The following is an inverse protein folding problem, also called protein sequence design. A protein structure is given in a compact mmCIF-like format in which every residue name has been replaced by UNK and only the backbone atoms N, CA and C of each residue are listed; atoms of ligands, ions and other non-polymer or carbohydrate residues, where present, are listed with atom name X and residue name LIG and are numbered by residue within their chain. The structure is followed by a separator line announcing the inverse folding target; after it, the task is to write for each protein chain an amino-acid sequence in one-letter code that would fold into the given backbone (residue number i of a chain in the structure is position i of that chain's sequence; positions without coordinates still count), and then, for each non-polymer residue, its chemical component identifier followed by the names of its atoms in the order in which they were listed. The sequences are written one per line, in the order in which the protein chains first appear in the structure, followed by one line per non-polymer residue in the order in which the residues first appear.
data_IF_960774899972
#
_entry.id   IF_960774899972
#
_cell.length_a   1.000
_cell.length_b   1.000
_cell.length_c   1.000
_cell.angle_alpha   90.00
_cell.angle_beta   90.00
_cell.angle_gamma   90.00
#
_symmetry.space_group_name_H-M   'P 1'
#
loop_
_entity.id
_entity.type
_entity.pdbx_description
1 polymer ?
#
# COMPACT_ATOMS: atom_id res chain seq x y z
N UNK A 1 -22.76 -2.23 -6.16
CA UNK A 1 -21.87 -2.59 -5.43
C UNK A 1 -20.67 -1.47 -5.46
N UNK A 2 -20.74 -0.41 -5.04
CA UNK A 2 -19.78 0.87 -5.62
C UNK A 2 -18.40 0.26 -4.87
N UNK A 3 -18.01 0.82 -6.21
CA UNK A 3 -16.40 0.19 -5.98
C UNK A 3 -15.80 1.30 -5.07
N UNK A 4 -15.56 1.52 -3.82
CA UNK A 4 -14.86 1.99 -3.09
C UNK A 4 -13.53 2.61 -3.92
N UNK A 5 -13.41 4.18 -4.31
CA UNK A 5 -12.31 4.45 -5.11
C UNK A 5 -11.17 4.37 -4.42
N UNK A 6 -9.50 3.89 -4.84
CA UNK A 6 -8.39 4.08 -4.12
C UNK A 6 -7.92 4.84 -3.07
N UNK A 7 -8.53 6.51 -3.77
CA UNK A 7 -8.35 7.50 -2.58
C UNK A 7 -9.36 7.65 -1.49
N UNK A 8 -10.33 7.13 -1.72
CA UNK A 8 -11.07 6.51 -0.41
C UNK A 8 -10.69 5.32 0.26
N UNK A 9 -10.39 4.49 0.62
CA UNK A 9 -9.24 3.23 0.90
C UNK A 9 -8.34 4.16 1.36
N UNK A 10 -7.16 4.96 1.20
CA UNK A 10 -6.40 5.93 1.48
C UNK A 10 -6.95 6.95 2.76
N UNK A 11 -7.81 7.35 2.75
CA UNK A 11 -8.86 8.23 4.02
C UNK A 11 -8.74 7.16 5.09
N UNK A 12 -9.32 5.94 4.67
CA UNK A 12 -9.97 5.04 5.86
C UNK A 12 -8.71 4.63 6.18
N UNK A 13 -7.84 4.22 5.32
CA UNK A 13 -6.92 3.91 6.08
C UNK A 13 -5.78 4.61 7.14
N UNK A 14 -5.35 5.93 6.83
CA UNK A 14 -5.21 6.92 7.31
C UNK A 14 -6.24 7.63 8.89
N UNK A 15 -7.30 6.82 9.06
CA UNK A 15 -8.40 7.14 9.86
C UNK A 15 -8.00 5.55 10.86
N UNK A 16 -7.11 5.06 10.37
CA UNK A 16 -6.82 3.48 11.41
C UNK A 16 -7.65 2.15 10.89
N UNK A 17 -8.29 2.28 10.10
CA UNK A 17 -9.37 1.13 9.38
C UNK A 17 -7.78 0.26 8.44
N UNK A 18 -7.93 -1.00 9.39
CA UNK A 18 -6.94 -2.03 8.73
C UNK A 18 -7.66 -2.91 8.01
N UNK A 19 -9.05 -2.84 7.53
CA UNK A 19 -9.75 -3.34 6.71
C UNK A 19 -9.98 -2.62 5.18
N UNK A 20 -9.51 -1.11 4.93
CA UNK A 20 -9.23 -0.37 4.08
C UNK A 20 -7.94 -0.70 3.30
N UNK A 21 -6.94 -0.90 4.09
CA UNK A 21 -5.37 -1.63 3.30
C UNK A 21 -5.53 -2.78 3.12
N UNK A 22 -5.87 -3.71 3.80
CA UNK A 22 -6.00 -5.02 3.41
C UNK A 22 -6.94 -4.78 1.78
N UNK A 23 -7.72 -4.38 1.56
CA UNK A 23 -8.52 -4.31 -0.35
C UNK A 23 -7.05 -3.19 -0.99
N UNK A 24 -6.53 -1.98 -0.37
CA UNK A 24 -5.68 -1.65 -1.01
C UNK A 24 -4.16 -2.78 -1.42
N UNK A 25 -3.93 -3.87 -0.34
CA UNK A 25 -2.94 -4.26 -0.44
C UNK A 25 -3.52 -5.76 -1.48
N UNK A 26 -4.61 -6.29 -1.49
CA UNK A 26 -4.79 -6.82 -2.71
C UNK A 26 -4.89 -6.45 -4.12
N UNK A 27 -5.00 -5.28 -3.95
CA UNK A 27 -5.53 -4.55 -5.37
C UNK A 27 -3.75 -4.22 -5.85
N UNK A 28 -3.27 -3.42 -5.21
CA UNK A 28 -1.83 -3.06 -5.44
C UNK A 28 -0.60 -4.09 -5.30
N UNK A 29 -0.91 -5.35 -4.96
CA UNK A 29 0.46 -5.86 -4.50
C UNK A 29 0.91 -6.83 -5.65
N UNK A 30 0.15 -7.08 -6.79
CA UNK A 30 0.25 -7.55 -8.10
C UNK A 30 1.14 -6.68 -8.39
N UNK A 31 0.97 -5.34 -8.73
CA UNK A 31 1.81 -4.34 -9.52
C UNK A 31 3.23 -4.28 -8.51
N UNK A 32 3.21 -3.78 -7.59
CA UNK A 32 4.05 -3.82 -7.07
C UNK A 32 4.88 -4.52 -7.04
N UNK A 33 4.86 -5.89 -6.37
CA UNK A 33 5.70 -6.79 -7.00
C UNK A 33 6.32 -7.20 -8.38
N UNK A 34 5.46 -7.23 -9.33
CA UNK A 34 5.72 -6.78 -10.98
C UNK A 34 7.03 -5.73 -10.85
N UNK A 35 6.68 -4.50 -10.48
CA UNK A 35 7.86 -3.61 -10.25
C UNK A 35 8.83 -4.02 -9.82
N UNK A 36 8.90 -4.56 -8.59
CA UNK A 36 9.86 -4.92 -7.80
C UNK A 36 10.55 -6.18 -8.37
N UNK A 37 10.36 -6.93 -9.11
CA UNK A 37 10.73 -8.20 -10.08
C UNK A 37 11.27 -7.88 -10.98
N UNK A 38 10.78 -6.78 -11.48
CA UNK A 38 11.77 -6.19 -13.18
C UNK A 38 12.61 -5.21 -12.52
N UNK A 39 13.05 -4.96 -11.57
CA UNK A 39 14.24 -4.26 -10.66
C UNK A 39 15.01 -5.39 -10.52
N UNK A 40 14.81 -6.06 -9.59
CA UNK A 40 15.53 -6.94 -8.69
C UNK A 40 15.87 -8.15 -10.05
N UNK A 41 15.30 -9.04 -10.59
CA UNK A 41 15.30 -10.03 -11.25
C UNK A 41 15.33 -11.45 -10.37
N UNK A 42 14.56 -11.56 -9.02
CA UNK A 42 14.86 -11.90 -8.09
C UNK A 42 13.54 -12.25 -7.22
N UNK A 43 13.06 -13.08 -6.71
CA UNK A 43 11.80 -13.54 -6.57
C UNK A 43 11.32 -13.01 -5.44
N UNK A 44 12.70 -13.88 -3.95
CA UNK A 44 12.37 -13.38 -3.05
C UNK A 44 12.80 -12.13 -2.89
N UNK A 45 13.90 -11.27 -3.54
CA UNK A 45 13.83 -9.54 -3.30
C UNK A 45 12.46 -8.69 -2.83
N UNK A 46 11.71 -9.22 -4.19
CA UNK A 46 10.34 -8.90 -4.98
C UNK A 46 9.54 -9.01 -3.66
N UNK A 47 9.58 -10.03 -3.34
CA UNK A 47 8.34 -10.51 -1.87
C UNK A 47 8.72 -9.27 -0.53
N UNK A 48 10.02 -9.51 -0.48
CA UNK A 48 10.30 -8.59 0.90
C UNK A 48 10.10 -7.07 0.51
N UNK A 49 10.47 -6.85 -0.90
CA UNK A 49 10.65 -4.96 -1.32
C UNK A 49 8.86 -4.79 -1.39
N UNK A 50 7.97 -5.56 -1.46
CA UNK A 50 6.96 -5.80 -1.23
C UNK A 50 6.32 -5.56 -0.12
N UNK A 51 6.55 -6.26 0.59
CA UNK A 51 6.10 -6.14 2.35
C UNK A 51 6.92 -4.77 2.96
N UNK A 52 8.12 -4.50 2.26
CA UNK A 52 8.39 -3.49 3.19
C UNK A 52 7.82 -1.95 2.70
N UNK A 53 7.57 -1.43 1.10
CA UNK A 53 7.09 -0.96 0.52
C UNK A 53 5.14 -0.93 1.25
N UNK A 54 4.44 -1.97 1.60
CA UNK A 54 3.40 -1.88 2.27
C UNK A 54 3.50 -1.52 3.32
N UNK A 55 4.34 -1.91 4.53
CA UNK A 55 5.06 -1.38 5.65
C UNK A 55 4.85 -0.01 5.78
N UNK A 56 5.89 0.58 4.69
CA UNK A 56 5.94 2.27 4.65
C UNK A 56 4.68 2.65 4.80
N UNK A 57 4.29 2.72 3.97
CA UNK A 57 2.63 2.91 3.10
C UNK A 57 1.60 3.18 4.26
N UNK A 58 1.61 2.22 5.24
CA UNK A 58 0.76 1.90 6.65
C UNK A 58 1.74 3.09 7.70
N UNK A 59 2.76 3.15 7.90
CA UNK A 59 3.49 4.17 8.57
C UNK A 59 3.37 5.74 7.87
N UNK A 60 3.34 5.88 6.57
CA UNK A 60 2.86 7.28 6.40
C UNK A 60 1.24 7.77 6.72
N UNK A 61 0.39 6.60 6.04
CA UNK A 61 -1.09 6.29 6.20
C UNK A 61 -1.26 6.79 8.38
N UNK A 62 -0.88 5.79 8.72
CA UNK A 62 -1.10 6.24 10.33
C UNK A 62 -0.39 7.66 10.63
N UNK A 63 1.02 8.21 10.37
CA UNK A 63 1.21 9.09 10.86
C UNK A 63 0.51 10.19 10.63
N UNK A 64 -0.69 10.16 10.16
CA UNK A 64 -1.79 11.38 9.92
C UNK A 64 -1.06 12.85 10.04
N UNK A 65 0.22 13.31 9.39
CA UNK A 65 0.42 14.59 9.34
C UNK A 65 0.05 14.86 8.14
N UNK A 66 -0.67 16.20 8.09
CA UNK A 66 -1.09 17.30 6.96
C UNK A 66 0.61 17.76 6.57
N UNK A 67 0.97 17.39 5.44
CA UNK A 67 1.50 18.54 5.16
C UNK A 67 0.77 19.63 4.50
N UNK A 68 0.10 20.47 5.21
CA UNK A 68 -0.60 21.65 5.08
C UNK A 68 0.27 22.89 5.65
N UNK A 69 1.11 23.24 4.99
CA UNK A 69 1.47 24.75 4.74
C UNK A 69 1.25 25.45 3.58
#
# INVERSE_FOLDING_TARGET
MQEVSDGKLWELAAGNDPAAVGVLFQRHANSVYTHCFRRTASWSAAEDLTSVVFLEAWRCSAAGAPLRT
#
